data_IF_845319283458
#
_entry.id   IF_845319283458
#
_cell.length_a   1.000
_cell.length_b   1.000
_cell.length_c   1.000
_cell.angle_alpha   90.00
_cell.angle_beta   90.00
_cell.angle_gamma   90.00
#
_symmetry.space_group_name_H-M   'P 1'
#
loop_
_entity.id
_entity.type
_entity.pdbx_description
1 polymer ?
#
# COMPACT_ATOMS: atom_id res chain seq x y z
N UNK A 1 7.13 -2.47 -33.40
CA UNK A 1 6.68 -3.19 -32.23
C UNK A 1 6.62 -2.38 -31.13
N UNK A 2 6.05 -1.23 -30.77
CA UNK A 2 6.33 -0.50 -29.41
C UNK A 2 5.83 -1.40 -28.56
N UNK A 3 7.03 -1.87 -27.50
CA UNK A 3 6.58 -2.36 -26.32
C UNK A 3 5.56 -1.61 -25.48
N UNK A 4 4.83 -2.36 -25.04
CA UNK A 4 3.80 -2.02 -23.90
C UNK A 4 4.54 -1.76 -22.62
N UNK A 5 4.60 -0.59 -21.93
CA UNK A 5 4.96 -0.09 -20.77
C UNK A 5 4.76 -1.46 -19.96
N UNK A 6 6.20 -2.34 -19.51
CA UNK A 6 5.49 -3.79 -18.50
C UNK A 6 5.36 -2.70 -16.86
N UNK A 7 4.14 -3.24 -16.61
CA UNK A 7 4.07 -3.32 -14.71
C UNK A 7 5.19 -3.26 -14.80
N UNK A 8 6.30 -2.84 -13.97
CA UNK A 8 6.84 -2.69 -12.89
C UNK A 8 7.23 -3.03 -11.85
N UNK A 9 7.33 -4.14 -11.30
CA UNK A 9 7.49 -3.87 -9.67
C UNK A 9 9.03 -4.52 -9.42
N UNK A 10 9.44 -3.56 -8.67
CA UNK A 10 11.10 -3.61 -7.87
C UNK A 10 10.78 -3.36 -6.48
N UNK A 11 11.05 -4.75 -5.50
CA UNK A 11 11.56 -4.88 -4.65
C UNK A 11 12.65 -3.94 -4.36
N UNK A 12 12.81 -2.76 -3.40
CA UNK A 12 14.17 -2.13 -3.26
C UNK A 12 14.48 -2.61 -1.61
N UNK A 13 13.80 -3.16 -0.64
CA UNK A 13 14.42 -3.71 0.34
C UNK A 13 14.47 -2.43 1.59
N UNK A 14 13.77 -2.56 2.67
CA UNK A 14 14.05 -1.53 3.66
C UNK A 14 15.52 -1.20 3.79
N UNK A 15 16.50 -1.71 4.02
CA UNK A 15 17.96 -1.11 3.39
C UNK A 15 17.94 0.36 2.70
N UNK A 16 17.43 0.28 1.79
CA UNK A 16 16.67 1.52 0.71
C UNK A 16 16.47 2.50 1.63
N UNK A 17 15.44 2.15 2.62
CA UNK A 17 14.65 3.49 3.51
C UNK A 17 15.80 3.70 4.34
N UNK A 18 16.82 3.18 5.24
CA UNK A 18 17.73 3.36 5.83
C UNK A 18 18.83 4.00 5.51
N UNK A 19 19.05 4.08 4.08
CA UNK A 19 20.55 4.44 3.34
C UNK A 19 19.47 5.93 2.58
N UNK A 20 18.30 6.60 3.14
CA UNK A 20 18.10 7.72 2.94
C UNK A 20 17.23 8.04 1.28
N UNK A 21 17.21 6.90 0.77
CA UNK A 21 16.39 6.92 -0.56
C UNK A 21 15.28 6.63 -0.97
N UNK A 22 14.44 6.71 0.35
CA UNK A 22 12.97 6.84 0.12
C UNK A 22 12.34 8.05 0.21
N UNK A 23 11.02 7.77 0.01
CA UNK A 23 10.10 9.20 0.55
C UNK A 23 10.37 9.44 1.87
N UNK A 24 10.64 11.24 2.22
CA UNK A 24 10.36 11.22 3.93
C UNK A 24 9.47 11.08 4.49
N UNK A 25 8.39 10.79 3.92
CA UNK A 25 6.99 10.82 5.04
C UNK A 25 7.02 8.86 4.88
N UNK A 26 7.01 8.79 4.13
CA UNK A 26 7.44 6.96 4.16
C UNK A 26 8.32 6.41 4.86
N UNK A 27 9.45 7.01 4.30
CA UNK A 27 10.61 6.81 5.92
C UNK A 27 10.32 7.21 7.59
N UNK A 28 9.65 8.65 7.50
CA UNK A 28 8.84 8.71 8.66
C UNK A 28 7.79 7.46 9.27
N UNK A 29 7.56 7.17 8.68
CA UNK A 29 6.38 6.28 8.88
C UNK A 29 6.52 4.65 9.21
N UNK A 30 7.90 4.62 8.16
CA UNK A 30 8.34 2.88 8.68
C UNK A 30 9.03 3.49 10.42
N UNK A 31 10.37 4.09 10.18
CA UNK A 31 10.84 4.77 11.61
C UNK A 31 9.76 4.26 12.67
N UNK A 32 8.45 5.00 12.79
CA UNK A 32 7.67 4.94 13.69
C UNK A 32 7.41 3.68 14.59
N UNK A 33 6.65 3.27 13.34
CA UNK A 33 6.43 1.66 13.32
C UNK A 33 7.15 0.64 13.70
N UNK A 34 8.70 0.49 13.14
CA UNK A 34 9.71 0.06 14.00
C UNK A 34 10.17 0.38 14.86
N UNK A 35 10.40 1.42 15.72
CA UNK A 35 10.80 1.99 16.64
C UNK A 35 9.83 1.01 18.31
N UNK A 36 10.80 0.23 18.93
CA UNK A 36 10.44 -0.59 19.61
C UNK A 36 9.57 -0.14 20.83
N UNK A 37 8.64 -0.68 20.55
CA UNK A 37 7.05 -0.51 22.01
C UNK A 37 7.59 -0.65 22.77
N UNK A 38 8.33 0.46 23.67
CA UNK A 38 8.18 0.29 25.00
C UNK A 38 6.55 0.33 25.72
N UNK A 39 6.12 1.38 25.45
CA UNK A 39 4.97 2.14 26.21
C UNK A 39 3.42 1.26 25.73
N UNK A 40 3.39 0.06 25.03
CA UNK A 40 1.80 -0.39 24.41
C UNK A 40 1.27 0.40 23.88
N UNK A 41 1.79 1.74 22.88
CA UNK A 41 1.05 2.82 22.80
C UNK A 41 0.91 2.77 21.25
N UNK A 42 1.14 2.27 20.15
CA UNK A 42 1.29 1.62 19.04
C UNK A 42 0.44 2.45 18.16
N UNK A 43 -1.25 2.43 18.78
CA UNK A 43 -2.48 2.99 18.09
C UNK A 43 -2.12 4.53 18.17
N UNK A 44 -1.95 5.55 19.45
CA UNK A 44 -1.05 6.80 19.00
C UNK A 44 0.19 7.09 18.19
N UNK A 45 0.94 5.95 17.53
CA UNK A 45 2.46 6.35 16.82
C UNK A 45 1.31 6.18 15.22
N UNK A 46 0.33 5.32 15.29
CA UNK A 46 -0.03 4.87 13.57
C UNK A 46 -1.03 5.96 13.52
N UNK A 47 -1.72 6.80 14.48
CA UNK A 47 -2.70 7.74 14.01
C UNK A 47 -2.67 8.66 13.15
N UNK A 48 -1.59 9.59 13.24
CA UNK A 48 -1.23 10.41 12.52
C UNK A 48 -0.92 10.21 11.14
N UNK A 49 -0.65 8.83 10.95
CA UNK A 49 -0.31 7.82 9.31
C UNK A 49 -1.71 7.55 8.65
N UNK A 50 -3.38 7.54 9.59
CA UNK A 50 -3.97 6.80 9.06
C UNK A 50 -4.84 7.57 7.98
N UNK A 51 -4.43 9.08 7.79
CA UNK A 51 -4.98 9.61 6.64
C UNK A 51 -4.56 9.01 5.50
N UNK A 52 -3.20 8.65 5.64
CA UNK A 52 -2.38 8.26 4.22
C UNK A 52 -2.14 6.92 3.84
N UNK A 53 -2.90 6.24 4.90
CA UNK A 53 -2.79 4.72 4.79
C UNK A 53 -4.00 4.14 4.16
N UNK A 54 -3.41 2.82 3.70
CA UNK A 54 -4.78 1.81 3.38
C UNK A 54 -4.50 0.35 4.15
N UNK A 55 -5.53 0.25 5.10
CA UNK A 55 -5.66 -1.09 6.06
C UNK A 55 -6.14 -2.24 5.35
N UNK A 56 -5.40 -3.22 5.06
CA UNK A 56 -5.96 -4.52 4.29
C UNK A 56 -6.06 -5.26 5.73
N UNK A 57 -6.51 -6.34 5.79
CA UNK A 57 -6.72 -7.22 6.44
C UNK A 57 -5.72 -8.55 5.95
N UNK A 58 -5.37 -9.79 7.07
CA UNK A 58 -4.69 -10.32 7.24
C UNK A 58 -4.86 -12.00 6.18
N UNK A 59 -5.87 -11.88 5.81
CA UNK A 59 -6.40 -13.00 4.73
C UNK A 59 -6.15 -13.09 3.34
N UNK A 60 -5.06 -13.33 3.03
CA UNK A 60 -4.63 -13.66 1.63
C UNK A 60 -5.62 -14.91 1.33
N UNK A 61 -6.60 -14.74 0.08
CA UNK A 61 -7.52 -16.32 -0.02
C UNK A 61 -7.50 -16.16 -1.81
N UNK A 62 -6.98 -17.58 -2.18
CA UNK A 62 -6.55 -18.02 -3.50
C UNK A 62 -4.93 -16.64 -4.06
N UNK A 63 -4.40 -16.65 -2.95
CA UNK A 63 -2.99 -16.49 -3.14
C UNK A 63 -3.30 -14.77 -3.83
N UNK A 64 -4.47 -14.10 -3.59
CA UNK A 64 -4.51 -12.69 -4.15
C UNK A 64 -4.17 -11.52 -2.82
N UNK A 65 -4.12 -10.30 -2.95
CA UNK A 65 -4.06 -9.54 -2.06
C UNK A 65 -5.09 -9.25 -0.95
N UNK A 66 -4.59 -9.25 0.31
CA UNK A 66 -5.90 -9.17 1.56
C UNK A 66 -6.93 -8.12 1.47
N UNK A 67 -8.52 -8.37 1.50
CA UNK A 67 -9.13 -7.52 1.45
C UNK A 67 -8.65 -5.71 1.75
N UNK A 68 -9.25 -4.70 1.82
CA UNK A 68 -8.96 -3.23 1.89
C UNK A 68 -10.05 -3.42 2.83
N UNK A 69 -10.16 -2.93 3.98
CA UNK A 69 -11.17 -2.57 4.99
C UNK A 69 -11.27 -1.10 5.14
N UNK A 70 -9.91 -0.14 5.03
CA UNK A 70 -9.90 1.07 4.99
C UNK A 70 -8.92 1.93 4.43
N UNK A 71 -9.34 2.90 3.69
CA UNK A 71 -8.91 3.66 2.78
C UNK A 71 -8.47 5.37 3.32
N UNK A 72 -7.50 5.49 3.70
CA UNK A 72 -7.38 7.06 4.28
C UNK A 72 -7.69 8.13 3.50
N UNK A 73 -7.93 9.44 3.73
CA UNK A 73 -8.40 10.50 2.96
C UNK A 73 -7.46 10.58 1.89
N UNK A 74 -6.31 10.63 2.26
CA UNK A 74 -4.83 10.96 1.58
C UNK A 74 -4.35 9.82 1.25
N UNK A 75 -5.07 8.98 0.95
CA UNK A 75 -3.94 7.41 0.54
C UNK A 75 -4.10 7.39 -1.15
N UNK A 76 -2.75 7.35 -1.32
CA UNK A 76 -2.16 7.29 -2.80
C UNK A 76 -3.40 6.37 -3.49
N UNK A 77 -3.65 5.41 -3.31
CA UNK A 77 -5.06 4.48 -3.80
C UNK A 77 -6.42 5.04 -3.85
N UNK A 78 -6.82 5.97 -3.14
CA UNK A 78 -7.84 7.04 -3.26
C UNK A 78 -7.63 7.88 -4.51
N UNK A 79 -6.52 8.23 -4.33
CA UNK A 79 -6.00 9.20 -5.35
C UNK A 79 -6.09 8.85 -6.69
N UNK A 80 -5.46 7.32 -6.86
CA UNK A 80 -5.61 6.69 -8.36
C UNK A 80 -7.01 6.00 -8.36
N UNK A 81 -7.41 5.74 -7.42
CA UNK A 81 -8.50 4.91 -8.14
C UNK A 81 -10.19 5.64 -8.16
N UNK A 82 -10.35 7.04 -7.10
CA UNK A 82 -11.30 7.79 -6.64
C UNK A 82 -11.83 7.62 -5.85
N UNK A 83 -13.33 8.41 -5.17
CA UNK A 83 -13.47 8.55 -4.43
C UNK A 83 -14.91 7.12 -4.20
N UNK A 84 -15.29 6.76 -5.44
CA UNK A 84 -16.43 6.17 -5.19
C UNK A 84 -16.03 4.78 -5.52
N UNK A 85 -14.77 4.60 -5.59
CA UNK A 85 -13.62 2.89 -5.10
C UNK A 85 -13.90 3.33 -3.68
N UNK A 86 -13.35 3.92 -3.06
CA UNK A 86 -12.55 4.24 -2.08
C UNK A 86 -13.99 4.21 -0.76
N UNK A 87 -14.99 5.01 -1.00
CA UNK A 87 -16.01 5.01 -0.08
C UNK A 87 -17.32 4.74 -0.91
N UNK A 88 -17.43 3.55 -1.34
CA UNK A 88 -18.53 3.13 -2.33
C UNK A 88 -20.29 3.07 -1.50
N UNK A 89 -21.19 3.56 -1.87
CA UNK A 89 -22.27 4.51 -1.47
C UNK A 89 -23.26 2.74 -1.07
N UNK A 90 -22.94 1.77 -1.51
CA UNK A 90 -23.45 0.27 -0.74
C UNK A 90 -22.09 -0.70 -0.84
N UNK A 91 -21.37 -1.29 0.31
CA UNK A 91 -20.34 -2.23 0.45
C UNK A 91 -21.00 -3.45 0.15
N UNK A 92 -21.18 -4.43 -0.88
CA UNK A 92 -21.45 -5.79 -1.04
C UNK A 92 -20.29 -6.51 -0.72
N UNK A 93 -19.02 -6.16 -0.64
CA UNK A 93 -17.97 -6.46 -0.49
C UNK A 93 -16.71 -6.49 0.17
N UNK A 94 -15.53 -6.16 0.77
CA UNK A 94 -14.28 -5.72 1.13
C UNK A 94 -13.46 -5.37 -0.18
N UNK A 95 -13.17 -4.37 0.34
CA UNK A 95 -12.73 -3.81 -1.15
C UNK A 95 -11.37 -3.93 -1.53
N UNK A 96 -11.36 -4.23 -3.22
CA UNK A 96 -10.06 -4.79 -4.16
C UNK A 96 -9.61 -3.81 -4.51
N UNK A 97 -8.38 -3.28 -5.14
CA UNK A 97 -7.95 -3.16 -6.44
C UNK A 97 -8.27 -2.97 -7.31
N UNK A 98 -9.25 -2.34 -7.77
CA UNK A 98 -9.94 -1.99 -9.53
C UNK A 98 -9.46 -2.68 -10.61
N UNK A 99 -8.18 -2.59 -10.92
CA UNK A 99 -7.22 -3.17 -11.37
C UNK A 99 -6.92 -4.76 -11.40
N UNK A 100 -7.19 -6.11 -12.39
CA UNK A 100 -6.99 -7.28 -11.79
C UNK A 100 -5.35 -7.35 -11.42
N UNK A 101 -4.79 -6.90 -12.64
CA UNK A 101 -3.26 -7.18 -13.33
C UNK A 101 -2.48 -6.47 -11.93
N UNK A 102 -2.58 -5.12 -11.29
CA UNK A 102 -2.21 -5.04 -10.58
C UNK A 102 -2.70 -4.99 -9.39
N UNK A 103 -3.18 -5.71 -9.10
CA UNK A 103 -4.34 -6.80 -7.74
C UNK A 103 -3.44 -7.56 -7.61
N UNK A 104 -2.92 -8.66 -8.66
CA UNK A 104 -2.42 -9.83 -8.78
C UNK A 104 -0.75 -9.75 -8.57
N UNK A 105 -0.13 -8.39 -9.18
CA UNK A 105 1.00 -7.90 -9.09
C UNK A 105 1.63 -7.49 -7.48
N UNK A 106 0.18 -7.30 -6.91
CA UNK A 106 0.51 -6.51 -5.62
C UNK A 106 0.74 -7.94 -4.51
N UNK A 107 0.37 -9.00 -4.69
CA UNK A 107 0.13 -9.77 -3.93
C UNK A 107 1.48 -10.80 -3.18
N UNK A 108 2.12 -10.65 -3.87
CA UNK A 108 3.60 -10.62 -3.10
C UNK A 108 3.79 -9.61 -1.87
N UNK A 109 4.46 -8.36 -2.30
CA UNK A 109 4.48 -7.82 -1.21
C UNK A 109 3.57 -7.72 -0.07
N UNK A 110 2.21 -8.42 0.12
CA UNK A 110 2.02 -8.37 0.94
C UNK A 110 2.02 -9.54 1.57
N UNK A 111 2.17 -10.95 1.00
CA UNK A 111 2.45 -11.77 1.33
C UNK A 111 4.18 -11.53 1.81
N UNK A 112 5.07 -11.05 1.68
CA UNK A 112 5.89 -10.69 2.31
C UNK A 112 5.90 -10.23 3.61
N UNK A 113 5.44 -9.05 3.44
CA UNK A 113 4.54 -8.22 5.35
C UNK A 113 4.27 -9.00 5.90
N UNK A 114 3.09 -10.07 5.53
CA UNK A 114 2.62 -11.10 6.47
C UNK A 114 3.47 -12.27 6.64
N UNK A 115 4.66 -12.50 6.23
CA UNK A 115 5.27 -13.27 6.34
C UNK A 115 6.63 -12.45 8.25
N UNK A 116 6.65 -11.36 7.72
CA UNK A 116 7.27 -10.83 9.01
C UNK A 116 8.56 -9.85 8.54
N UNK A 117 8.33 -10.06 7.53
CA UNK A 117 9.23 -9.21 6.13
C UNK A 117 8.34 -8.05 5.67
N UNK A 118 8.78 -6.53 6.21
CA UNK A 118 7.98 -5.32 5.83
C UNK A 118 8.50 -5.18 4.07
N UNK A 119 7.77 -4.70 3.43
CA UNK A 119 7.96 -4.90 1.79
C UNK A 119 8.13 -3.83 1.17
N UNK A 120 9.28 -3.24 0.95
CA UNK A 120 9.53 -1.91 0.26
C UNK A 120 9.95 -1.89 -1.10
N UNK A 121 9.22 -1.57 -2.27
CA UNK A 121 9.57 -1.30 -3.55
C UNK A 121 9.16 -0.07 -4.44
N UNK A 122 9.50 0.04 -5.34
CA UNK A 122 9.04 0.94 -6.30
C UNK A 122 7.70 -0.06 -7.24
N UNK A 123 7.06 1.10 -8.22
CA UNK A 123 6.02 0.58 -8.76
C UNK A 123 6.05 1.44 -9.88
N UNK A 124 6.23 1.43 -11.81
CA UNK A 124 5.51 1.99 -12.44
C UNK A 124 4.19 0.88 -13.30
N UNK A 125 3.52 1.50 -13.52
CA UNK A 125 2.05 0.79 -13.55
C UNK A 125 1.68 2.04 -14.86
N UNK A 126 0.89 0.90 -15.31
CA UNK A 126 -0.38 1.72 -16.57
C UNK A 126 -1.63 1.41 -15.60
N UNK A 127 -2.72 2.77 -15.38
CA UNK A 127 -3.90 2.56 -15.23
C UNK A 127 -5.02 3.45 -16.07
N UNK A 128 -6.02 2.56 -15.87
CA UNK A 128 -7.57 3.22 -17.18
C UNK A 128 -8.17 3.73 -15.74
N UNK A 129 -7.89 4.93 -15.75
CA UNK A 129 -8.82 6.30 -15.24
C UNK A 129 -10.09 6.45 -15.92
N UNK A 130 -11.64 6.31 -16.20
CA UNK A 130 -12.64 6.43 -17.10
C UNK A 130 -11.77 6.45 -18.50
N UNK A 131 -11.65 5.68 -18.47
CA UNK A 131 -11.02 5.57 -20.28
C UNK A 131 -9.82 6.25 -20.68
N UNK A 132 -9.28 7.22 -19.32
CA UNK A 132 -8.24 7.94 -19.57
C UNK A 132 -6.86 6.61 -19.26
N UNK A 133 -6.35 6.56 -20.00
CA UNK A 133 -4.54 5.98 -19.52
C UNK A 133 -3.75 6.74 -18.70
N UNK A 134 -3.21 6.33 -17.88
CA UNK A 134 -2.10 6.88 -16.84
C UNK A 134 -0.81 5.72 -16.57
N UNK A 135 0.27 6.41 -17.14
CA UNK A 135 1.41 6.38 -16.37
C UNK A 135 1.69 6.54 -15.03
N UNK A 136 1.63 5.70 -14.08
CA UNK A 136 1.83 6.22 -12.52
C UNK A 136 3.05 5.06 -12.03
N UNK A 137 4.01 6.33 -11.58
CA UNK A 137 4.88 5.87 -10.61
C UNK A 137 4.94 5.81 -9.38
N UNK A 138 5.36 5.08 -8.40
CA UNK A 138 5.43 4.92 -7.14
C UNK A 138 5.70 4.46 -6.36
N UNK A 139 6.37 5.10 -4.88
CA UNK A 139 6.89 3.79 -3.89
C UNK A 139 5.28 3.53 -2.50
N UNK A 140 5.89 2.16 -2.34
CA UNK A 140 4.92 1.48 -1.63
C UNK A 140 5.65 0.92 -0.30
N UNK A 141 5.18 0.96 0.92
CA UNK A 141 6.01 0.56 2.10
C UNK A 141 4.52 -0.56 2.81
N UNK A 142 4.82 -1.94 2.80
CA UNK A 142 3.44 -2.88 3.26
C UNK A 142 4.29 -3.49 4.50
N UNK A 143 3.67 -2.56 5.50
CA UNK A 143 3.85 -3.22 7.01
C UNK A 143 2.67 -4.65 7.75
N UNK A 144 3.55 -5.55 7.80
CA UNK A 144 2.58 -6.01 9.41
C UNK A 144 2.19 -5.53 10.37
N UNK A 145 1.15 -4.79 11.03
CA UNK A 145 0.65 -4.05 12.38
C UNK A 145 0.21 -4.89 13.09
N UNK A 146 0.02 -5.09 14.21
CA UNK A 146 -0.72 -5.27 15.49
C UNK A 146 -1.49 -3.92 16.09
N UNK A 147 -2.27 -3.94 16.34
CA UNK A 147 -2.96 -3.09 17.65
C UNK A 147 -2.34 -2.54 18.89
N UNK A 148 -2.11 -3.74 19.01
CA UNK A 148 -1.64 -3.86 20.66
C UNK A 148 -0.34 -5.28 20.61
N UNK A 149 0.17 -5.35 21.92
CA UNK A 149 1.39 -6.74 22.00
C UNK A 149 0.35 -8.07 22.15
N UNK A 150 -0.63 -8.04 22.61
CA UNK A 150 -1.36 -8.60 23.16
C UNK A 150 -2.54 -9.64 22.37
N UNK A 151 -2.36 -8.23 20.98
CA UNK A 151 -3.53 -8.72 20.33
C UNK A 151 -3.25 -9.76 19.13
N UNK A 152 -4.08 -10.90 19.52
CA UNK A 152 -4.18 -11.91 17.97
C UNK A 152 -4.45 -11.72 17.02
N UNK A 153 -4.78 -10.31 16.80
CA UNK A 153 -5.20 -9.62 15.19
C UNK A 153 -4.13 -8.97 14.93
N UNK A 154 -3.68 -9.32 13.51
CA UNK A 154 -2.93 -8.49 13.14
C UNK A 154 -3.00 -8.00 11.56
N UNK A 155 -2.68 -6.63 10.66
CA UNK A 155 -2.96 -6.19 9.47
C UNK A 155 -2.03 -5.89 8.54
N UNK A 156 -2.29 -5.67 7.35
CA UNK A 156 -1.31 -4.95 6.45
C UNK A 156 -1.33 -3.30 6.78
N UNK A 157 -0.78 -2.39 7.04
CA UNK A 157 -0.69 -1.08 6.44
C UNK A 157 -0.08 -0.77 5.39
N UNK A 158 -0.89 -0.38 4.07
CA UNK A 158 0.17 0.19 2.87
C UNK A 158 -0.03 1.53 2.97
N UNK A 159 1.33 1.89 2.83
CA UNK A 159 1.43 3.54 2.80
C UNK A 159 2.22 3.78 1.09
N UNK A 160 1.71 4.42 0.27
CA UNK A 160 2.00 4.59 -0.90
C UNK A 160 2.55 5.92 -1.07
N UNK A 161 3.53 6.32 -2.15
CA UNK A 161 4.02 8.01 -2.36
C UNK A 161 4.11 7.89 -3.96
N UNK A 162 3.14 8.60 -4.13
CA UNK A 162 2.84 8.87 -6.04
C UNK A 162 4.29 9.61 -6.49
N UNK A 163 5.32 9.44 -7.21
CA UNK A 163 6.43 9.60 -7.29
C UNK A 163 6.21 10.56 -8.81
N UNK A 164 5.53 10.25 -9.90
CA UNK A 164 5.31 10.78 -10.90
C UNK A 164 3.99 9.86 -11.71
N UNK A 165 2.98 10.97 -11.82
CA UNK A 165 1.47 10.84 -12.41
C UNK A 165 1.75 11.33 -13.99
N UNK A 166 1.36 10.77 -15.01
CA UNK A 166 1.51 11.03 -16.58
C UNK A 166 0.04 10.52 -17.02
N UNK A 167 -0.16 11.52 -18.01
CA UNK A 167 -1.22 11.06 -18.78
C UNK A 167 -0.92 10.84 -20.19
N UNK A 168 -1.28 9.29 -20.97
CA UNK A 168 -0.72 8.54 -21.82
C UNK A 168 -2.09 8.92 -22.66
N UNK A 169 -1.61 9.67 -23.99
CA UNK A 169 -2.63 9.95 -25.40
C UNK A 169 -2.39 8.81 -26.01
#
# INVERSE_FOLDING_TARGET
MLIRSETLFTELGTQAIESGLADTTLSTFYETVMAQDTDGNFQQRLKPFMPQLSLCSDKMINGAPPPIFYVGQDSCQRSLFGEDWASPESPVSPLRTPDPDLELASAEGYRNALNGKPYYGYARVQVDVNGIGYEVAFERLILTVRPSLKSTTRFCAFFGVIQDLQRTF
#
